data_IF_343099492473
#
_entry.id   IF_343099492473
#
_cell.length_a   1.000
_cell.length_b   1.000
_cell.length_c   1.000
_cell.angle_alpha   90.00
_cell.angle_beta   90.00
_cell.angle_gamma   90.00
#
_symmetry.space_group_name_H-M   'P 1'
#
loop_
_entity.id
_entity.type
_entity.pdbx_description
1 polymer ?
#
# COMPACT_ATOMS: atom_id res chain seq x y z
N UNK A 1 -24.29 -1.27 -24.06
CA UNK A 1 -24.14 -2.17 -22.83
C UNK A 1 -24.23 -1.26 -21.57
N UNK A 2 -25.10 -1.54 -20.66
CA UNK A 2 -25.33 -0.63 -19.15
C UNK A 2 -24.00 -1.08 -18.53
N UNK A 3 -23.65 0.02 -17.86
CA UNK A 3 -22.25 -0.16 -16.35
C UNK A 3 -22.24 -1.34 -15.79
N UNK A 4 -21.45 -2.16 -15.14
CA UNK A 4 -21.57 -3.15 -14.35
C UNK A 4 -20.93 -1.64 -13.08
N UNK A 5 -22.24 -2.20 -12.09
CA UNK A 5 -22.18 -1.43 -11.29
C UNK A 5 -21.56 -2.02 -9.79
N UNK A 6 -20.76 -1.97 -8.91
CA UNK A 6 -19.95 -2.16 -7.68
C UNK A 6 -19.75 -1.25 -6.94
N UNK A 7 -20.48 -2.33 -5.36
CA UNK A 7 -20.54 -1.30 -4.31
C UNK A 7 -19.37 -1.94 -3.63
N UNK A 8 -18.24 -1.05 -3.70
CA UNK A 8 -17.36 -1.42 -2.63
C UNK A 8 -17.72 -0.68 -0.71
N UNK A 9 -17.70 -1.94 0.16
CA UNK A 9 -17.74 -1.16 1.32
C UNK A 9 -16.55 -1.03 2.36
N UNK A 10 -17.04 -0.25 2.93
CA UNK A 10 -15.46 -0.14 4.06
C UNK A 10 -14.40 0.94 3.87
N UNK A 11 -14.95 2.22 3.38
CA UNK A 11 -13.61 3.18 3.29
C UNK A 11 -13.56 3.63 4.15
N UNK A 12 -12.45 3.89 4.82
CA UNK A 12 -12.13 4.47 6.43
C UNK A 12 -11.54 6.10 5.58
N UNK A 13 -11.56 6.77 7.16
CA UNK A 13 -10.99 8.24 7.12
C UNK A 13 -9.76 7.96 7.28
N UNK A 14 -8.92 6.83 6.80
CA UNK A 14 -7.51 7.61 6.85
C UNK A 14 -6.66 6.99 6.22
N UNK A 15 -5.77 7.16 4.92
CA UNK A 15 -4.88 6.14 3.72
C UNK A 15 -4.74 5.59 4.10
N UNK A 16 -5.13 4.34 4.08
CA UNK A 16 -4.24 2.74 4.34
C UNK A 16 -4.09 1.97 2.97
N UNK A 17 -3.85 0.66 3.36
CA UNK A 17 -3.48 -0.30 1.96
C UNK A 17 -5.09 -0.22 1.55
N UNK A 18 -6.04 -0.27 1.67
CA UNK A 18 -7.19 -0.53 1.50
C UNK A 18 -7.74 0.17 0.60
N UNK A 19 -7.36 2.04 0.61
CA UNK A 19 -7.75 3.12 0.16
C UNK A 19 -6.85 2.84 -1.35
N UNK A 20 -5.69 2.79 -1.07
CA UNK A 20 -4.47 2.89 -2.12
C UNK A 20 -4.97 2.02 -3.15
N UNK A 21 -5.48 0.77 -2.82
CA UNK A 21 -5.78 -0.54 -3.43
C UNK A 21 -7.12 -0.18 -4.35
N UNK A 22 -8.13 -0.04 -3.49
CA UNK A 22 -9.04 0.60 -4.33
C UNK A 22 -9.25 1.85 -5.59
N UNK A 23 -8.28 2.77 -4.94
CA UNK A 23 -8.05 4.03 -5.58
C UNK A 23 -7.17 4.09 -6.77
N UNK A 24 -6.12 3.37 -6.87
CA UNK A 24 -5.25 2.42 -8.04
C UNK A 24 -6.27 1.78 -9.11
N UNK A 25 -7.12 0.61 -8.68
CA UNK A 25 -7.97 -0.46 -9.29
C UNK A 25 -8.76 0.61 -10.08
N UNK A 26 -9.64 1.66 -8.90
CA UNK A 26 -10.15 2.39 -9.75
C UNK A 26 -9.96 3.42 -10.90
N UNK A 27 -8.84 3.78 -10.68
CA UNK A 27 -7.69 4.20 -11.97
C UNK A 27 -7.79 3.25 -13.32
N UNK A 28 -7.26 2.18 -13.08
CA UNK A 28 -7.21 0.89 -13.84
C UNK A 28 -8.35 0.60 -14.60
N UNK A 29 -9.47 0.94 -14.03
CA UNK A 29 -11.20 0.00 -14.10
C UNK A 29 -11.21 1.18 -15.81
N UNK A 30 -11.73 0.37 -16.83
CA UNK A 30 -12.76 1.18 -17.81
C UNK A 30 -14.11 1.30 -17.57
N UNK A 31 -14.43 2.86 -17.03
CA UNK A 31 -15.37 3.67 -16.40
C UNK A 31 -16.58 3.34 -17.66
N UNK A 32 -16.04 3.37 -18.68
CA UNK A 32 -17.38 3.57 -19.59
C UNK A 32 -17.90 2.16 -19.43
N UNK A 33 -17.39 0.70 -19.00
CA UNK A 33 -18.06 -0.55 -18.49
C UNK A 33 -18.38 -0.45 -17.51
N UNK A 34 -17.88 0.09 -16.44
CA UNK A 34 -17.65 -0.27 -14.72
C UNK A 34 -18.02 1.15 -13.93
N UNK A 35 -18.82 0.74 -13.03
CA UNK A 35 -19.08 1.88 -12.53
C UNK A 35 -18.85 1.56 -10.73
N UNK A 36 -17.52 2.14 -9.88
CA UNK A 36 -17.34 1.58 -8.34
C UNK A 36 -18.04 2.97 -7.54
N UNK A 37 -18.65 2.55 -6.88
CA UNK A 37 -19.45 3.49 -5.58
C UNK A 37 -18.52 2.78 -4.34
N UNK A 38 -18.64 3.52 -3.39
CA UNK A 38 -18.19 3.39 -1.94
C UNK A 38 -18.99 3.73 -0.74
N UNK A 39 -19.02 2.73 0.28
CA UNK A 39 -19.65 3.19 1.52
C UNK A 39 -19.10 3.65 2.29
N UNK A 40 -19.05 4.73 3.48
CA UNK A 40 -18.09 4.75 4.65
C UNK A 40 -19.09 5.22 6.00
N UNK A 41 -18.41 5.05 6.98
CA UNK A 41 -18.89 5.25 8.49
C UNK A 41 -18.52 6.86 8.62
N UNK A 42 -17.53 7.52 7.86
CA UNK A 42 -16.77 8.21 8.37
C UNK A 42 -17.23 9.91 7.85
N UNK A 43 -17.31 11.06 8.54
CA UNK A 43 -17.75 12.38 8.04
C UNK A 43 -16.30 12.77 6.59
N UNK A 44 -15.63 12.32 6.99
CA UNK A 44 -14.14 12.63 5.93
C UNK A 44 -13.80 11.42 5.25
N UNK A 45 -13.85 10.65 4.46
CA UNK A 45 -13.35 9.64 4.27
C UNK A 45 -12.16 9.66 3.06
N UNK A 46 -11.19 9.02 3.83
CA UNK A 46 -9.92 8.98 2.90
C UNK A 46 -9.97 9.12 1.38
N UNK A 47 -9.12 9.62 0.79
CA UNK A 47 -9.02 10.15 -0.88
C UNK A 47 -10.23 10.15 -1.59
N UNK A 48 -11.45 11.00 -0.63
CA UNK A 48 -12.45 11.42 -1.33
C UNK A 48 -13.03 11.78 -2.79
N UNK A 49 -11.98 13.00 -2.53
CA UNK A 49 -11.90 13.83 -3.70
C UNK A 49 -11.64 12.99 -4.96
N UNK A 50 -10.31 12.29 -4.78
CA UNK A 50 -9.96 11.81 -6.19
C UNK A 50 -11.21 10.31 -6.36
N UNK A 51 -11.63 9.92 -5.83
CA UNK A 51 -12.64 8.61 -5.81
C UNK A 51 -13.90 9.73 -6.37
N UNK A 52 -13.98 11.00 -6.34
CA UNK A 52 -15.63 11.60 -6.72
C UNK A 52 -14.63 12.45 -8.40
N UNK A 53 -13.75 12.57 -8.45
CA UNK A 53 -12.86 12.99 -9.59
C UNK A 53 -12.97 11.77 -10.64
N UNK A 54 -12.84 10.61 -9.81
CA UNK A 54 -12.91 9.58 -11.02
C UNK A 54 -14.61 8.73 -11.66
N UNK A 55 -15.57 9.53 -10.73
CA UNK A 55 -17.38 9.75 -11.21
C UNK A 55 -17.54 8.46 -10.29
N UNK A 56 -16.99 8.40 -9.21
CA UNK A 56 -17.41 7.44 -7.70
C UNK A 56 -18.67 7.89 -7.19
N UNK A 57 -19.57 7.44 -6.36
CA UNK A 57 -20.16 8.01 -5.41
C UNK A 57 -19.59 7.79 -4.16
N UNK A 58 -20.17 8.34 -3.29
CA UNK A 58 -20.16 7.69 -2.06
C UNK A 58 -21.40 7.85 -1.06
N UNK A 59 -21.30 6.96 -0.35
CA UNK A 59 -22.91 6.97 0.81
C UNK A 59 -22.20 7.23 1.90
N UNK A 60 -22.79 8.05 2.73
CA UNK A 60 -22.52 7.71 4.33
C UNK A 60 -23.33 7.00 4.58
N UNK A 61 -23.11 5.93 6.19
CA UNK A 61 -23.97 5.23 6.55
C UNK A 61 -23.60 5.56 7.81
N UNK A 62 -24.76 5.40 9.34
CA UNK A 62 -24.59 5.39 10.26
C UNK A 62 -23.25 4.53 11.22
N UNK A 63 -22.82 4.97 12.30
CA UNK A 63 -22.55 4.14 13.20
C UNK A 63 -22.51 2.37 13.07
N UNK A 64 -21.37 1.69 13.25
CA UNK A 64 -22.03 0.10 13.10
C UNK A 64 -22.49 0.05 14.90
N UNK A 65 -22.16 1.17 15.86
CA UNK A 65 -22.77 0.88 16.96
C UNK A 65 -24.17 0.96 17.28
N UNK A 66 -24.78 1.55 16.31
CA UNK A 66 -26.56 2.04 15.84
C UNK A 66 -26.85 0.71 14.62
N UNK A 67 -26.63 -0.63 15.29
CA UNK A 67 -26.48 -1.61 14.38
C UNK A 67 -27.60 -1.87 13.99
N UNK A 68 -28.65 -1.30 13.78
CA UNK A 68 -30.10 -1.11 13.38
C UNK A 68 -29.90 -0.57 12.21
N UNK A 69 -29.37 0.73 12.49
CA UNK A 69 -29.35 1.91 11.24
C UNK A 69 -28.55 1.64 10.48
N UNK A 70 -27.74 0.74 10.97
CA UNK A 70 -26.29 0.59 10.29
C UNK A 70 -26.76 -0.51 9.02
N UNK A 71 -27.46 -1.52 9.63
CA UNK A 71 -28.09 -2.22 8.50
C UNK A 71 -28.81 -1.93 7.94
N UNK A 72 -30.04 -0.49 8.09
CA UNK A 72 -30.60 -0.49 7.26
C UNK A 72 -30.43 0.47 6.23
N UNK A 73 -29.05 1.23 6.39
CA UNK A 73 -28.88 1.93 5.32
C UNK A 73 -27.78 1.43 4.51
N UNK A 74 -27.13 0.34 4.51
CA UNK A 74 -26.14 -0.33 3.83
C UNK A 74 -27.53 -1.64 2.87
N UNK A 75 -28.42 -1.91 3.28
CA UNK A 75 -29.19 -2.53 2.51
C UNK A 75 -30.23 -1.66 1.51
N UNK A 76 -30.78 -0.64 2.22
CA UNK A 76 -31.13 0.48 0.85
C UNK A 76 -29.95 0.64 0.03
N UNK A 77 -28.86 1.01 -0.20
CA UNK A 77 -28.17 1.99 -0.51
C UNK A 77 -27.34 -0.43 -1.61
N UNK A 78 -27.13 -1.21 -1.09
CA UNK A 78 -27.27 -2.26 -1.53
C UNK A 78 -28.24 -2.48 -2.46
N UNK A 79 -29.60 -2.44 -2.73
CA UNK A 79 -30.66 -2.15 -2.95
C UNK A 79 -31.31 -1.50 -4.13
N UNK A 80 -30.34 -0.51 -4.15
CA UNK A 80 -30.41 0.42 -5.30
C UNK A 80 -29.54 0.03 -6.80
N UNK A 81 -29.49 -1.05 -6.76
CA UNK A 81 -29.54 -1.72 -8.57
C UNK A 81 -27.54 -1.86 -8.20
N UNK A 82 -27.39 -2.68 -7.27
CA UNK A 82 -26.20 -3.09 -8.01
C UNK A 82 -25.65 -4.34 -8.37
N UNK A 83 -24.39 -4.35 -9.71
CA UNK A 83 -24.66 -6.17 -9.89
C UNK A 83 -23.80 -6.63 -8.76
N UNK A 84 -22.67 -6.06 -8.04
CA UNK A 84 -22.01 -7.20 -7.20
C UNK A 84 -21.88 -6.10 -5.77
N UNK A 85 -21.67 -6.83 -4.95
CA UNK A 85 -20.92 -6.16 -3.53
C UNK A 85 -19.72 -6.30 -3.22
N UNK A 86 -18.55 -5.83 -3.42
CA UNK A 86 -17.30 -6.33 -3.00
C UNK A 86 -16.61 -5.43 -1.79
N UNK A 87 -16.52 -6.58 -0.60
CA UNK A 87 -16.17 -6.36 0.57
C UNK A 87 -14.39 -6.59 0.92
N UNK A 88 -14.47 -5.38 1.51
CA UNK A 88 -12.52 -5.20 2.02
C UNK A 88 -12.53 -5.41 3.32
N UNK A 89 -11.96 -6.24 3.98
CA UNK A 89 -11.76 -6.63 5.25
C UNK A 89 -10.37 -6.99 5.80
N UNK A 90 -9.95 -6.57 7.28
CA UNK A 90 -9.00 -7.06 7.71
C UNK A 90 -9.16 -8.05 8.53
N UNK A 91 -10.49 -8.37 9.23
CA UNK A 91 -11.07 -9.06 10.21
C UNK A 91 -12.59 -9.49 9.85
N UNK A 92 -13.02 -10.71 10.18
CA UNK A 92 -14.48 -11.42 10.52
C UNK A 92 -15.08 -11.02 11.81
N UNK A 93 -14.69 -9.63 12.60
CA UNK A 93 -15.54 -9.93 13.96
C UNK A 93 -16.38 -9.05 13.67
N UNK A 94 -16.54 -8.60 12.17
CA UNK A 94 -17.62 -8.21 11.63
C UNK A 94 -18.65 -8.24 10.44
N UNK A 95 -19.95 -8.98 10.32
CA UNK A 95 -19.90 -9.40 8.76
C UNK A 95 -20.94 -9.19 8.50
N UNK A 96 -21.68 -8.12 9.06
CA UNK A 96 -22.97 -7.69 8.76
C UNK A 96 -23.16 -6.97 7.25
N UNK A 97 -22.21 -6.66 6.41
CA UNK A 97 -22.10 -6.12 5.25
C UNK A 97 -22.41 -7.24 4.35
N UNK A 98 -21.52 -8.64 4.37
CA UNK A 98 -21.96 -9.60 3.90
C UNK A 98 -23.02 -10.28 3.98
N UNK A 99 -24.03 -10.10 4.89
CA UNK A 99 -25.72 -10.72 4.85
C UNK A 99 -26.58 -9.54 4.44
N UNK A 100 -26.07 -8.55 4.06
CA UNK A 100 -26.97 -7.12 3.30
C UNK A 100 -27.01 -7.72 2.35
N UNK A 101 -25.55 -8.12 1.24
CA UNK A 101 -25.72 -8.45 -0.21
C UNK A 101 -26.22 -9.58 -0.17
N UNK A 102 -26.10 -10.71 0.59
CA UNK A 102 -26.85 -11.83 0.23
C UNK A 102 -28.56 -11.81 0.45
N UNK A 103 -28.88 -10.92 1.08
CA UNK A 103 -30.33 -11.21 1.55
C UNK A 103 -30.88 -10.08 0.88
N UNK A 104 -29.99 -9.57 -0.11
CA UNK A 104 -31.17 -8.74 -1.89
C UNK A 104 -30.37 -9.97 -2.95
N UNK A 105 -30.03 -11.05 -2.68
CA UNK A 105 -29.56 -11.52 -4.00
C UNK A 105 -28.40 -11.14 -4.89
N UNK A 106 -27.92 -10.34 -4.58
CA UNK A 106 -26.76 -9.55 -4.94
C UNK A 106 -25.26 -10.30 -4.57
N UNK A 107 -24.81 -10.84 -5.75
CA UNK A 107 -23.32 -11.59 -5.47
C UNK A 107 -22.58 -10.74 -4.62
N UNK A 108 -22.04 -10.93 -3.61
CA UNK A 108 -21.18 -10.69 -2.44
C UNK A 108 -19.33 -11.12 -3.27
N UNK A 109 -18.81 -10.61 -2.94
CA UNK A 109 -17.09 -10.98 -2.61
C UNK A 109 -16.66 -10.53 -1.23
N UNK A 110 -15.70 -11.00 -0.94
CA UNK A 110 -15.13 -10.79 0.04
C UNK A 110 -13.09 -10.98 -0.41
N UNK A 111 -12.70 -9.64 0.14
CA UNK A 111 -11.46 -9.48 -0.07
C UNK A 111 -10.60 -9.36 0.74
N UNK A 112 -9.61 -9.98 1.66
CA UNK A 112 -8.52 -9.82 2.71
C UNK A 112 -7.48 -8.92 2.31
N UNK A 113 -7.42 -8.13 3.09
CA UNK A 113 -6.21 -7.17 3.31
C UNK A 113 -5.22 -7.28 4.46
N UNK A 114 -5.30 -8.07 5.20
CA UNK A 114 -4.23 -7.85 5.98
C UNK A 114 -3.92 -9.45 6.82
N UNK A 115 -3.08 -9.70 7.62
CA UNK A 115 -2.48 -11.23 7.92
C UNK A 115 -2.90 -11.71 9.53
N UNK A 116 -3.41 -10.36 10.25
CA UNK A 116 -3.67 -10.56 11.34
C UNK A 116 -4.46 -9.25 12.13
N UNK A 117 -5.78 -9.62 13.39
CA UNK A 117 -6.49 -8.38 13.85
C UNK A 117 -5.58 -7.53 14.21
N UNK A 118 -5.77 -6.07 13.74
CA UNK A 118 -5.35 -4.52 14.94
C UNK A 118 -5.67 -4.77 15.79
N UNK A 119 -6.86 -5.26 16.61
CA UNK A 119 -7.29 -5.53 17.77
C UNK A 119 -7.46 -6.64 18.47
N UNK A 120 -7.35 -6.55 19.76
CA UNK A 120 -7.36 -7.43 21.06
C UNK A 120 -8.04 -9.14 20.73
N UNK A 121 -7.77 -9.91 22.27
CA UNK A 121 -8.52 -11.46 21.83
C UNK A 121 -10.03 -11.54 21.47
N UNK A 122 -10.64 -10.37 21.67
CA UNK A 122 -12.18 -11.04 21.51
C UNK A 122 -12.11 -10.63 19.81
N UNK A 123 -11.64 -9.90 19.09
CA UNK A 123 -11.62 -9.55 17.49
C UNK A 123 -11.07 -10.60 17.08
N UNK A 124 -10.08 -11.48 17.31
CA UNK A 124 -9.42 -12.63 16.89
C UNK A 124 -11.04 -13.87 16.85
N UNK A 125 -11.28 -14.15 18.35
CA UNK A 125 -12.36 -15.49 18.65
C UNK A 125 -13.59 -14.76 17.71
N UNK A 126 -14.04 -13.76 17.69
CA UNK A 126 -15.26 -13.29 16.58
C UNK A 126 -15.31 -13.89 14.89
N UNK A 127 -13.67 -13.46 14.40
CA UNK A 127 -12.76 -13.83 13.28
C UNK A 127 -13.05 -15.15 12.96
N UNK A 128 -12.38 -15.97 14.33
CA UNK A 128 -12.65 -17.54 13.71
C UNK A 128 -13.43 -18.07 14.00
N UNK A 129 -15.03 -17.78 14.96
CA UNK A 129 -16.55 -18.10 14.81
C UNK A 129 -17.01 -17.94 13.32
N UNK A 130 -16.60 -16.92 12.99
CA UNK A 130 -17.31 -15.97 11.59
C UNK A 130 -16.58 -16.55 10.44
N UNK A 131 -15.44 -17.11 10.16
CA UNK A 131 -14.32 -17.65 9.03
C UNK A 131 -15.48 -18.32 8.38
N UNK A 132 -16.01 -19.58 8.68
CA UNK A 132 -16.72 -20.77 7.69
C UNK A 132 -18.49 -20.01 7.16
N UNK A 133 -18.36 -18.84 7.93
CA UNK A 133 -19.77 -18.50 7.78
C UNK A 133 -19.64 -17.38 6.44
N UNK A 134 -18.65 -16.53 6.78
CA UNK A 134 -18.26 -15.67 6.09
C UNK A 134 -17.95 -16.43 4.61
N UNK A 135 -16.72 -17.31 4.14
CA UNK A 135 -16.89 -17.97 3.38
C UNK A 135 -18.17 -18.33 2.69
N UNK A 136 -19.21 -18.73 3.08
CA UNK A 136 -20.02 -19.78 2.62
C UNK A 136 -21.25 -18.83 2.23
N UNK A 137 -21.21 -16.99 2.88
CA UNK A 137 -22.24 -16.49 2.34
C UNK A 137 -21.39 -15.73 1.05
N UNK A 138 -20.10 -15.63 0.97
CA UNK A 138 -19.71 -14.55 -0.37
C UNK A 138 -19.73 -16.18 -1.43
N UNK A 139 -19.60 -15.55 -3.01
CA UNK A 139 -19.24 -16.10 -4.11
C UNK A 139 -17.75 -16.06 -4.91
N UNK A 140 -16.97 -15.24 -4.29
CA UNK A 140 -15.52 -15.18 -4.68
C UNK A 140 -14.96 -14.70 -3.70
N UNK A 141 -13.77 -14.85 -3.21
CA UNK A 141 -12.91 -15.24 -2.20
C UNK A 141 -11.67 -14.27 -2.68
N UNK A 142 -10.93 -13.39 -2.27
CA UNK A 142 -9.50 -12.66 -2.92
C UNK A 142 -8.87 -12.56 -1.58
N UNK A 143 -7.62 -12.62 -1.54
CA UNK A 143 -6.66 -11.72 -0.54
C UNK A 143 -5.44 -10.96 -1.79
N UNK A 144 -4.57 -9.91 -0.53
CA UNK A 144 -3.77 -9.23 -1.55
C UNK A 144 -2.54 -10.18 -1.41
N UNK A 145 -2.60 -11.08 -0.14
CA UNK A 145 -1.32 -12.09 -0.10
C UNK A 145 -1.79 -12.93 -0.20
N UNK A 146 -0.56 -14.46 0.23
CA UNK A 146 -0.98 -15.61 0.81
C UNK A 146 -1.29 -15.87 1.91
N UNK A 147 -0.42 -15.41 3.21
CA UNK A 147 -0.67 -14.90 4.47
C UNK A 147 -2.06 -14.45 4.94
N UNK A 148 -2.45 -12.92 3.99
CA UNK A 148 -3.55 -12.65 3.99
C UNK A 148 -4.79 -13.81 3.45
N UNK A 149 -4.92 -14.22 2.91
CA UNK A 149 -5.54 -15.70 2.63
C UNK A 149 -6.30 -16.50 3.57
N UNK A 150 -4.68 -17.69 3.99
CA UNK A 150 -4.74 -18.27 4.82
C UNK A 150 -5.32 -17.51 5.74
N UNK A 151 -5.12 -16.16 6.80
CA UNK A 151 -5.73 -16.09 7.92
C UNK A 151 -7.41 -15.51 7.49
N UNK A 152 -7.92 -15.09 6.46
CA UNK A 152 -9.35 -15.23 6.33
C UNK A 152 -10.08 -15.98 5.98
N UNK A 153 -9.34 -16.99 5.46
CA UNK A 153 -9.97 -18.32 4.80
C UNK A 153 -9.82 -19.97 5.79
N UNK A 154 -8.99 -20.05 6.15
CA UNK A 154 -7.71 -20.95 6.63
C UNK A 154 -7.35 -21.57 5.13
N UNK A 155 -7.61 -23.14 5.18
CA UNK A 155 -6.97 -23.62 4.33
C UNK A 155 -7.80 -23.89 2.94
N UNK A 156 -9.14 -22.78 3.29
CA UNK A 156 -10.01 -22.59 1.94
C UNK A 156 -9.77 -22.41 0.50
N UNK A 157 -9.90 -22.67 -0.58
CA UNK A 157 -9.10 -21.99 -2.02
C UNK A 157 -10.16 -20.07 -1.75
N UNK A 158 -8.71 -19.42 -2.53
CA UNK A 158 -9.18 -18.09 -2.82
C UNK A 158 -7.88 -17.71 -3.88
N UNK A 159 -8.50 -16.86 -4.33
CA UNK A 159 -7.37 -15.77 -5.33
C UNK A 159 -7.30 -14.96 -4.98
N UNK A 160 -5.32 -14.87 -5.05
CA UNK A 160 -4.84 -13.08 -5.03
C UNK A 160 -5.31 -12.65 -5.62
N UNK A 161 -5.54 -11.59 -5.12
CA UNK A 161 -5.86 -10.27 -6.06
C UNK A 161 -4.59 -9.11 -5.69
N UNK A 162 -3.17 -9.08 -5.36
CA UNK A 162 -2.35 -8.29 -4.97
C UNK A 162 -2.20 -7.17 -4.42
N UNK A 163 -2.20 -6.40 -3.66
CA UNK A 163 -1.99 -4.76 -3.94
C UNK A 163 -1.12 -4.31 -4.88
N UNK A 164 -1.22 -4.29 -5.82
CA UNK A 164 -0.69 -3.45 -7.11
C UNK A 164 -0.60 -2.37 -7.41
N UNK A 165 0.33 -2.21 -7.90
CA UNK A 165 0.82 -0.52 -7.79
C UNK A 165 0.87 0.34 -9.34
N UNK A 166 0.80 1.28 -10.02
CA UNK A 166 0.71 1.92 -11.29
C UNK A 166 1.80 1.43 -11.27
N UNK A 167 2.41 0.29 -12.26
CA UNK A 167 3.61 0.25 -12.79
C UNK A 167 4.12 1.24 -13.61
N UNK A 168 3.78 1.71 -14.20
CA UNK A 168 3.88 2.73 -15.56
C UNK A 168 4.39 4.09 -15.01
N UNK A 169 4.06 4.34 -14.08
CA UNK A 169 4.11 5.52 -13.53
C UNK A 169 5.80 5.75 -12.79
N UNK A 170 6.43 4.33 -12.57
CA UNK A 170 7.65 3.97 -11.53
C UNK A 170 8.82 4.12 -12.51
N UNK A 171 8.14 3.65 -13.77
CA UNK A 171 9.25 3.39 -15.04
C UNK A 171 10.50 4.56 -15.06
N UNK A 172 11.48 3.88 -14.58
CA UNK A 172 12.85 5.16 -14.52
C UNK A 172 12.86 6.43 -16.02
N UNK A 173 13.02 7.49 -15.68
CA UNK A 173 13.22 8.48 -16.55
C UNK A 173 14.18 9.27 -16.12
N UNK A 174 15.17 9.21 -16.51
CA UNK A 174 16.95 10.25 -16.47
C UNK A 174 16.08 11.52 -16.45
N UNK A 175 15.28 12.65 -17.55
CA UNK A 175 14.60 13.81 -17.29
C UNK A 175 14.00 13.83 -16.10
N UNK A 176 13.16 12.84 -15.61
CA UNK A 176 12.53 13.26 -14.48
C UNK A 176 13.39 13.38 -13.04
N UNK A 177 14.45 12.37 -13.31
CA UNK A 177 15.35 12.56 -12.73
C UNK A 177 16.00 13.53 -11.62
N UNK A 178 16.41 14.10 -12.95
CA UNK A 178 17.43 15.80 -13.22
C UNK A 178 16.06 16.41 -13.00
N UNK A 179 15.12 16.34 -13.10
CA UNK A 179 13.86 18.03 -12.51
C UNK A 179 13.50 17.26 -11.32
N UNK A 180 12.94 16.44 -10.48
CA UNK A 180 13.14 16.39 -9.16
C UNK A 180 14.11 16.11 -8.18
N UNK A 181 15.40 16.18 -8.53
CA UNK A 181 16.71 17.20 -8.26
C UNK A 181 16.62 18.67 -8.47
N UNK A 182 16.68 19.03 -9.23
CA UNK A 182 16.51 20.47 -9.17
C UNK A 182 15.97 21.29 -8.57
N UNK A 183 14.21 20.55 -8.50
CA UNK A 183 13.12 21.06 -7.59
C UNK A 183 13.52 20.76 -6.19
N UNK A 184 14.26 19.91 -5.64
CA UNK A 184 14.64 19.56 -4.51
C UNK A 184 15.78 20.34 -3.86
N UNK A 185 16.59 20.97 -4.81
CA UNK A 185 18.18 21.51 -5.00
C UNK A 185 18.96 21.04 -4.66
N UNK A 186 19.05 19.56 -5.14
CA UNK A 186 20.21 18.86 -4.83
C UNK A 186 21.16 18.27 -6.42
N UNK A 187 22.73 18.73 -6.03
CA UNK A 187 23.31 18.13 -6.96
C UNK A 187 23.22 17.04 -7.80
N UNK A 188 23.32 17.29 -9.44
CA UNK A 188 23.00 16.12 -9.68
C UNK A 188 23.99 15.09 -9.62
N UNK A 189 25.11 15.17 -9.07
CA UNK A 189 25.84 13.83 -9.12
C UNK A 189 26.04 13.77 -7.30
N UNK A 190 25.60 14.21 -6.70
CA UNK A 190 25.03 14.13 -4.83
C UNK A 190 24.73 12.42 -5.50
N UNK A 191 24.75 12.01 -4.26
CA UNK A 191 24.20 10.41 -3.64
C UNK A 191 23.08 10.04 -2.64
N UNK A 192 21.58 10.13 -2.98
CA UNK A 192 20.47 10.34 -2.30
C UNK A 192 19.76 8.87 -2.01
N UNK A 193 19.91 8.91 -0.76
CA UNK A 193 19.24 7.90 -0.02
C UNK A 193 18.18 8.52 0.22
N UNK A 194 16.89 7.59 0.45
CA UNK A 194 15.45 7.76 0.83
C UNK A 194 15.18 6.87 1.66
N UNK A 195 13.87 7.26 2.08
CA UNK A 195 12.94 6.76 2.97
C UNK A 195 11.39 7.00 2.24
N UNK A 196 10.48 6.67 2.41
CA UNK A 196 8.82 6.64 2.20
C UNK A 196 8.31 6.06 3.35
N UNK A 197 7.66 6.63 4.20
CA UNK A 197 6.78 6.40 5.41
C UNK A 197 6.43 7.06 6.69
N UNK A 198 5.66 6.34 7.70
CA UNK A 198 5.01 6.90 8.49
C UNK A 198 6.00 7.26 9.54
N UNK A 199 6.10 8.09 10.21
CA UNK A 199 7.48 8.33 11.59
C UNK A 199 6.72 7.92 12.52
N UNK A 200 6.55 6.46 12.61
CA UNK A 200 6.26 5.73 13.91
C UNK A 200 7.56 4.42 13.88
N UNK A 201 7.51 3.80 15.48
CA UNK A 201 8.13 3.29 15.87
C UNK A 201 8.83 2.10 15.05
N UNK A 202 8.08 0.77 13.99
CA UNK A 202 8.15 0.22 13.62
C UNK A 202 8.70 0.69 12.39
N UNK A 203 8.85 2.15 11.95
CA UNK A 203 9.89 2.19 10.26
C UNK A 203 11.04 2.78 11.17
N UNK A 204 11.58 2.79 12.14
CA UNK A 204 12.70 2.96 12.83
C UNK A 204 13.42 4.16 11.85
N UNK A 205 13.33 4.84 11.83
CA UNK A 205 14.14 6.20 11.16
C UNK A 205 15.29 6.39 11.99
N UNK A 206 15.15 6.26 13.64
CA UNK A 206 16.47 6.23 14.02
C UNK A 206 17.47 5.48 13.77
N UNK A 207 17.44 4.62 13.25
CA UNK A 207 18.26 3.66 12.92
C UNK A 207 18.79 3.79 11.28
N UNK A 208 17.84 4.65 10.56
CA UNK A 208 17.96 5.22 9.45
C UNK A 208 19.33 6.36 9.59
N UNK A 209 18.85 7.33 10.51
CA UNK A 209 19.70 8.06 10.62
C UNK A 209 21.09 8.17 11.07
N UNK A 210 21.30 7.06 12.33
CA UNK A 210 22.45 6.83 12.45
C UNK A 210 23.31 6.00 11.23
N UNK A 211 22.54 4.92 9.93
CA UNK A 211 23.14 4.63 8.87
C UNK A 211 23.43 5.65 8.43
N UNK A 212 22.81 6.86 8.32
CA UNK A 212 22.76 7.79 7.56
C UNK A 212 24.34 8.53 7.45
N UNK A 213 24.67 8.94 8.88
CA UNK A 213 25.59 9.76 9.52
C UNK A 213 26.91 9.18 8.88
N UNK A 214 26.75 7.95 9.08
CA UNK A 214 28.01 6.90 8.89
C UNK A 214 28.71 6.82 7.22
N UNK A 215 26.99 6.90 6.15
CA UNK A 215 27.37 7.54 4.77
C UNK A 215 27.95 8.93 4.28
N UNK A 216 27.30 9.64 5.01
CA UNK A 216 28.49 10.47 5.23
C UNK A 216 29.46 10.94 5.42
N UNK A 217 30.61 9.75 6.34
CA UNK A 217 31.83 9.73 6.13
C UNK A 217 31.90 9.24 5.48
N UNK A 218 31.30 8.63 3.98
CA UNK A 218 31.92 7.93 2.89
C UNK A 218 31.56 8.82 1.78
N UNK A 219 30.72 9.93 2.06
CA UNK A 219 30.64 10.52 0.76
C UNK A 219 29.92 11.61 1.60
N UNK A 220 30.41 12.39 1.47
CA UNK A 220 29.83 14.01 1.92
C UNK A 220 29.14 14.78 1.56
N UNK A 221 28.70 14.22 -0.29
CA UNK A 221 27.74 14.83 -0.96
C UNK A 221 26.50 14.29 -0.70
N UNK A 222 26.23 13.63 0.30
CA UNK A 222 25.14 12.58 0.17
C UNK A 222 23.52 13.78 0.93
N UNK A 223 22.61 13.37 0.55
CA UNK A 223 21.64 13.64 1.23
C UNK A 223 20.67 12.63 1.08
N UNK A 224 19.94 12.58 2.63
CA UNK A 224 18.52 11.68 3.20
C UNK A 224 17.49 12.51 2.70
N UNK A 225 16.60 11.51 1.87
CA UNK A 225 15.01 11.78 1.94
C UNK A 225 13.96 11.77 2.49
N UNK A 226 13.27 12.00 3.49
CA UNK A 226 12.40 11.23 4.33
C UNK A 226 10.72 11.73 3.82
N UNK A 227 10.35 11.16 3.58
CA UNK A 227 8.93 11.22 2.64
C UNK A 227 8.04 10.42 4.05
N UNK A 228 6.47 11.34 4.40
CA UNK A 228 5.79 11.13 5.29
C UNK A 228 5.69 12.07 6.06
N UNK A 229 4.50 11.75 7.25
CA UNK A 229 4.28 12.35 8.63
C UNK A 229 4.28 11.09 9.45
N UNK A 230 4.00 11.37 11.02
CA UNK A 230 3.97 10.73 11.80
C UNK A 230 4.12 10.99 13.22
N UNK A 231 4.30 11.13 14.83
CA UNK A 231 3.79 11.00 16.20
C UNK A 231 5.67 11.12 16.13
N UNK A 232 6.32 10.28 15.59
CA UNK A 232 8.15 10.55 15.58
C UNK A 232 8.36 11.67 15.24
N UNK A 233 7.94 12.11 14.03
CA UNK A 233 8.95 13.44 13.26
C UNK A 233 9.35 14.64 13.94
N UNK A 234 8.96 14.47 15.19
CA UNK A 234 9.78 15.77 15.49
C UNK A 234 11.16 15.18 17.03
N UNK A 235 10.56 14.15 16.82
CA UNK A 235 11.52 13.12 17.85
C UNK A 235 13.09 12.53 16.41
N UNK A 236 12.65 12.66 15.25
CA UNK A 236 13.67 12.26 14.26
C UNK A 236 14.16 13.42 13.84
N UNK A 237 13.88 14.75 14.17
CA UNK A 237 13.79 15.89 13.62
C UNK A 237 15.33 16.33 14.81
N UNK A 238 14.97 15.93 16.18
CA UNK A 238 15.87 16.32 17.04
C UNK A 238 17.11 15.56 16.85
N UNK A 239 16.60 14.22 16.45
CA UNK A 239 18.18 13.30 16.70
C UNK A 239 19.59 13.87 15.70
N UNK A 240 18.34 14.43 14.06
CA UNK A 240 19.36 14.63 13.12
C UNK A 240 20.32 15.93 13.49
N UNK A 241 19.79 16.97 14.20
CA UNK A 241 20.17 17.87 14.67
C UNK A 241 21.75 17.40 15.95
N UNK A 242 21.14 16.58 16.74
CA UNK A 242 22.09 16.38 17.74
C UNK A 242 23.21 15.21 16.71
N UNK A 243 23.11 14.97 15.75
CA UNK A 243 24.02 14.07 14.96
C UNK A 243 24.80 15.31 13.96
N UNK A 244 24.20 16.50 13.65
CA UNK A 244 24.78 17.75 13.15
C UNK A 244 24.73 17.23 11.88
N UNK A 245 23.80 16.77 11.05
CA UNK A 245 23.11 16.25 9.91
C UNK A 245 22.16 17.08 9.26
N UNK A 246 21.53 17.92 9.96
CA UNK A 246 20.18 18.65 9.71
C UNK A 246 20.33 19.22 8.46
N UNK A 247 21.27 19.95 7.81
CA UNK A 247 21.61 20.08 6.21
C UNK A 247 21.47 19.49 5.36
N UNK A 248 22.06 17.85 5.88
CA UNK A 248 21.69 17.00 4.55
C UNK A 248 20.33 16.20 4.81
N UNK A 249 19.85 16.48 5.63
CA UNK A 249 18.52 15.67 6.15
C UNK A 249 17.18 16.67 5.38
N UNK A 250 16.45 15.87 4.17
CA UNK A 250 15.12 16.83 3.47
C UNK A 250 13.74 16.04 4.38
N UNK A 251 12.82 17.07 5.15
CA UNK A 251 11.46 16.19 5.40
C UNK A 251 10.69 16.49 4.75
N UNK A 252 9.94 15.74 4.49
CA UNK A 252 9.56 16.68 2.81
C UNK A 252 7.97 16.50 2.58
N UNK A 253 7.78 15.69 4.40
CA UNK A 253 6.21 15.79 4.45
C UNK A 253 5.49 14.53 3.60
N UNK A 254 4.01 15.11 3.91
CA UNK A 254 3.15 13.92 2.41
C UNK A 254 3.45 14.53 0.95
N UNK A 255 3.78 13.58 -0.05
CA UNK A 255 3.29 14.55 -1.23
C UNK A 255 3.11 13.09 -2.43
N UNK A 256 2.54 13.75 -3.26
CA UNK A 256 1.80 13.19 -4.35
C UNK A 256 2.63 12.21 -5.22
N UNK A 257 4.04 13.44 -5.51
CA UNK A 257 5.09 12.77 -6.82
C UNK A 257 6.41 11.99 -5.90
N UNK A 258 5.65 10.52 -5.53
CA UNK A 258 6.68 9.27 -5.20
C UNK A 258 7.20 8.92 -6.50
N UNK A 259 6.48 8.73 -7.68
CA UNK A 259 7.28 8.43 -8.81
C UNK A 259 8.63 8.89 -8.89
N UNK A 260 8.65 10.58 -9.06
CA UNK A 260 9.57 11.01 -9.11
C UNK A 260 10.94 11.57 -7.74
N UNK A 261 10.03 11.41 -6.64
CA UNK A 261 11.19 11.41 -5.42
C UNK A 261 11.79 10.03 -5.91
N UNK A 262 11.13 8.93 -5.80
CA UNK A 262 12.34 7.41 -6.33
C UNK A 262 12.98 7.53 -7.00
N UNK A 263 13.11 7.83 -8.61
CA UNK A 263 13.67 7.93 -9.56
C UNK A 263 15.05 9.30 -9.07
N UNK A 264 14.76 9.83 -7.77
CA UNK A 264 16.04 10.93 -7.74
C UNK A 264 16.66 10.48 -6.66
N UNK A 265 16.44 9.22 -5.77
CA UNK A 265 16.94 8.21 -5.06
C UNK A 265 18.25 7.37 -6.07
N UNK A 266 19.40 7.38 -5.41
CA UNK A 266 20.47 6.23 -5.63
C UNK A 266 19.84 4.65 -4.93
N UNK A 267 19.92 4.67 -3.84
CA UNK A 267 19.60 3.88 -2.77
C UNK A 267 18.28 4.32 -1.60
N UNK A 268 17.12 3.61 -1.78
CA UNK A 268 16.26 3.35 -0.98
C UNK A 268 16.04 2.34 0.13
N UNK A 269 16.36 2.89 1.66
CA UNK A 269 16.97 2.45 2.85
C UNK A 269 15.35 2.22 3.63
N UNK A 270 15.18 1.09 3.88
CA UNK A 270 13.75 0.13 5.23
C UNK A 270 14.27 -0.21 6.35
N UNK A 271 14.83 0.24 7.41
CA UNK A 271 15.11 -0.29 8.45
C UNK A 271 14.13 -0.68 9.27
N UNK A 272 12.42 -1.33 9.15
CA UNK A 272 11.60 -1.20 9.49
C UNK A 272 11.82 -2.52 10.72
N UNK A 273 10.99 -2.75 11.73
CA UNK A 273 10.81 -3.62 13.00
C UNK A 273 10.48 -4.99 12.48
N UNK A 274 9.35 -4.50 11.79
CA UNK A 274 8.12 -5.54 11.02
C UNK A 274 7.72 -4.88 10.33
N UNK A 275 7.83 -5.57 8.79
CA UNK A 275 6.18 -5.27 7.86
C UNK A 275 6.23 -6.79 7.32
N UNK A 276 4.41 -6.99 6.99
CA UNK A 276 4.41 -7.79 5.76
C UNK A 276 4.90 -7.48 4.02
N UNK A 277 4.27 -6.56 3.63
CA UNK A 277 4.81 -6.75 2.34
C UNK A 277 4.09 -4.82 2.18
N UNK A 278 5.63 -4.03 2.24
CA UNK A 278 5.59 -2.39 2.14
C UNK A 278 5.40 -2.25 0.86
N UNK A 279 4.25 -1.11 0.58
CA UNK A 279 3.92 -0.98 -1.05
C UNK A 279 4.92 0.10 -1.38
N UNK A 280 5.91 1.11 -0.71
CA UNK A 280 6.56 1.92 -0.93
C UNK A 280 8.00 0.88 -1.19
N UNK A 281 8.64 -0.39 -0.73
CA UNK A 281 9.32 -1.14 -0.89
C UNK A 281 9.36 -1.88 -2.57
N UNK A 282 8.03 -1.91 -2.71
CA UNK A 282 7.09 -2.42 -3.95
C UNK A 282 7.74 -1.10 -5.22
N UNK A 283 7.44 0.32 -4.93
CA UNK A 283 7.40 1.15 -5.67
C UNK A 283 9.06 1.47 -5.89
N UNK A 284 9.66 1.56 -4.89
CA UNK A 284 11.00 1.66 -5.14
C UNK A 284 11.30 0.27 -5.72
N UNK A 285 11.21 -0.45 -5.88
CA UNK A 285 11.64 -1.60 -6.96
C UNK A 285 11.58 -1.29 -8.22
N UNK A 286 10.25 -1.09 -8.40
CA UNK A 286 9.49 -0.64 -9.57
C UNK A 286 10.60 0.60 -10.36
N UNK A 287 10.95 1.93 -9.77
CA UNK A 287 11.49 2.25 -9.86
C UNK A 287 12.69 2.40 -10.45
N UNK A 288 13.35 1.01 -10.00
CA UNK A 288 14.81 0.71 -10.08
C UNK A 288 15.92 1.33 -9.07
N UNK A 289 15.10 1.50 -8.41
CA UNK A 289 16.19 2.23 -7.60
C UNK A 289 16.66 1.23 -6.42
N UNK A 290 18.13 0.92 -6.42
CA UNK A 290 18.70 0.16 -5.07
C UNK A 290 17.92 0.33 -3.69
N UNK A 291 17.14 -1.27 -3.74
CA UNK A 291 16.39 -0.98 -2.37
C UNK A 291 16.88 -2.19 -1.00
N UNK A 292 17.43 -1.48 -0.21
CA UNK A 292 17.92 -2.13 1.51
C UNK A 292 16.80 -2.18 2.12
N UNK A 293 16.67 -3.69 2.30
CA UNK A 293 15.59 -3.91 3.25
C UNK A 293 16.32 -4.69 4.47
N UNK A 294 15.45 -4.37 5.47
CA UNK A 294 15.99 -5.52 6.97
C UNK A 294 15.60 -6.78 6.78
N UNK A 295 16.25 -7.59 7.46
CA UNK A 295 15.95 -8.53 7.50
C UNK A 295 14.30 -9.34 8.12
N UNK A 296 13.75 -8.30 8.95
CA UNK A 296 13.13 -8.19 9.58
C UNK A 296 11.45 -7.73 8.75
N UNK A 297 11.76 -7.66 7.47
CA UNK A 297 10.89 -7.28 6.45
C UNK A 297 10.53 -8.61 5.87
N UNK A 298 8.86 -9.59 5.29
CA UNK A 298 8.41 -11.04 4.97
C UNK A 298 9.53 -10.25 3.74
N UNK A 299 9.92 -11.69 3.46
CA UNK A 299 10.73 -12.06 2.02
C UNK A 299 10.26 -12.07 0.94
N UNK A 300 8.62 -11.80 0.85
CA UNK A 300 7.88 -11.69 -0.25
C UNK A 300 8.19 -10.52 -0.56
N UNK A 301 8.71 -9.78 -0.26
CA UNK A 301 9.05 -7.89 -0.75
C UNK A 301 9.98 -8.34 -1.65
N UNK A 302 10.90 -9.42 -1.85
CA UNK A 302 11.77 -9.35 -2.85
C UNK A 302 10.81 -9.76 -4.11
N UNK A 303 10.99 -8.94 -4.94
CA UNK A 303 10.31 -9.10 -6.30
C UNK A 303 11.08 -9.11 -8.02
N UNK A 304 12.31 -8.64 -7.54
CA UNK A 304 13.30 -8.45 -8.39
C UNK A 304 14.52 -8.08 -8.11
N UNK A 305 15.38 -7.45 -9.01
CA UNK A 305 17.04 -8.17 -8.19
C UNK A 305 17.37 -6.68 -8.00
N UNK A 306 16.61 -5.86 -7.35
CA UNK A 306 16.95 -4.18 -7.44
C UNK A 306 17.12 -4.18 -5.52
N UNK A 307 16.60 -5.85 -4.95
CA UNK A 307 17.00 -6.10 -3.34
C UNK A 307 17.98 -6.68 -2.96
N UNK A 308 18.50 -5.55 -1.54
CA UNK A 308 19.64 -5.85 -0.97
C UNK A 308 19.05 -6.02 0.47
N UNK A 309 19.45 -7.35 1.10
CA UNK A 309 19.42 -7.24 2.86
C UNK A 309 20.03 -6.81 3.63
N UNK A 310 19.68 -6.71 4.71
CA UNK A 310 20.35 -6.32 6.20
C UNK A 310 19.86 -6.97 7.38
N UNK A 311 20.66 -7.00 8.34
CA UNK A 311 20.03 -7.19 10.03
C UNK A 311 19.94 -5.77 10.54
N UNK A 312 18.91 -5.62 10.92
CA UNK A 312 18.69 -4.38 12.13
C UNK A 312 19.87 -4.39 12.81
N UNK A 313 20.46 -5.59 13.13
CA UNK A 313 21.36 -5.79 14.54
C UNK A 313 22.49 -5.37 13.91
N UNK A 314 23.15 -5.09 13.12
CA UNK A 314 24.52 -4.98 12.28
C UNK A 314 24.92 -3.88 12.27
N UNK A 315 26.19 -3.92 13.09
CA UNK A 315 26.58 -2.10 12.96
C UNK A 315 26.42 -0.95 11.75
N UNK A 316 25.65 0.29 12.07
CA UNK A 316 25.58 0.99 11.19
C UNK A 316 26.79 1.29 10.06
N UNK A 317 27.71 1.03 10.61
CA UNK A 317 29.34 1.34 9.63
C UNK A 317 29.29 0.02 8.83
N UNK A 318 28.64 -1.13 9.22
CA UNK A 318 28.99 -1.92 7.76
C UNK A 318 27.72 -1.89 7.02
N UNK A 319 26.31 -1.73 7.48
CA UNK A 319 25.37 -1.28 6.35
C UNK A 319 25.73 0.15 5.84
N UNK A 320 26.31 0.89 5.92
CA UNK A 320 26.61 2.04 5.23
C UNK A 320 27.40 1.91 4.06
N UNK A 321 28.76 0.88 4.44
CA UNK A 321 30.28 0.21 3.65
C UNK A 321 29.24 -0.38 2.37
N UNK A 322 28.18 -1.24 2.87
CA UNK A 322 27.39 -1.96 2.10
C UNK A 322 26.75 -1.31 0.86
N UNK A 323 25.77 -0.38 1.39
CA UNK A 323 25.10 0.36 0.63
C UNK A 323 25.84 0.80 -0.46
N UNK A 324 26.80 1.82 -0.08
CA UNK A 324 27.78 2.82 -0.70
C UNK A 324 28.27 1.53 -1.87
N UNK A 325 28.89 1.00 -1.76
CA UNK A 325 29.66 -0.15 -2.74
C UNK A 325 28.44 -0.49 -3.43
N UNK A 326 27.21 -1.32 -2.62
CA UNK A 326 26.19 -1.66 -3.74
C UNK A 326 25.76 -0.74 -4.88
N UNK A 327 25.67 0.61 -4.57
CA UNK A 327 25.25 1.59 -5.44
C UNK A 327 25.80 1.78 -6.69
N UNK A 328 27.66 1.55 -6.19
CA UNK A 328 28.80 2.02 -7.18
C UNK A 328 28.81 0.52 -8.31
N UNK A 329 27.98 -0.47 -8.03
CA UNK A 329 28.13 -1.22 -9.41
C UNK A 329 27.31 -1.07 -10.52
N UNK A 330 27.26 -1.33 -11.54
CA UNK A 330 26.53 -1.20 -12.80
C UNK A 330 25.33 -1.87 -12.14
N UNK A 331 24.10 -1.02 -12.73
CA UNK A 331 22.48 -1.65 -12.45
C UNK A 331 21.53 -1.43 -13.73
N UNK A 332 20.85 -2.09 -14.16
CA UNK A 332 19.55 -1.55 -15.20
C UNK A 332 18.37 -1.21 -14.59
N UNK A 333 18.35 -0.03 -14.07
CA UNK A 333 17.08 0.55 -13.31
C UNK A 333 16.01 0.60 -14.32
N UNK A 334 15.79 0.09 -15.71
CA UNK A 334 14.71 -0.05 -16.12
C UNK A 334 14.09 -1.29 -16.55
N UNK A 335 14.85 -2.39 -16.62
CA UNK A 335 14.54 -3.48 -16.63
C UNK A 335 13.30 -4.17 -15.25
N UNK A 336 13.92 -3.46 -13.82
CA UNK A 336 13.45 -3.69 -12.80
C UNK A 336 11.88 -3.45 -12.93
N UNK A 337 11.43 -2.46 -13.87
CA UNK A 337 10.07 -2.52 -13.82
C UNK A 337 9.85 -3.57 -14.76
N UNK A 338 9.85 -3.93 -14.89
CA UNK A 338 9.03 -5.34 -15.79
C UNK A 338 9.26 -6.08 -14.90
N UNK A 339 10.25 -6.65 -14.06
CA UNK A 339 9.98 -7.56 -13.08
C UNK A 339 8.92 -7.61 -11.66
N UNK A 340 8.84 -6.31 -11.76
CA UNK A 340 7.37 -6.18 -10.83
C UNK A 340 6.22 -6.59 -11.90
N UNK A 341 6.11 -6.16 -13.01
CA UNK A 341 5.11 -6.91 -13.86
C UNK A 341 4.92 -8.26 -13.68
N UNK A 342 6.02 -9.00 -13.62
CA UNK A 342 6.24 -10.97 -13.55
C UNK A 342 5.97 -11.01 -12.64
N UNK A 343 6.17 -10.75 -11.04
CA UNK A 343 5.57 -10.84 -9.95
C UNK A 343 4.45 -10.40 -9.65
N UNK A 344 3.71 -10.03 -10.39
CA UNK A 344 2.15 -9.65 -10.73
C UNK A 344 1.92 -8.58 -9.64
N UNK A 345 2.54 -8.07 -9.49
CA UNK A 345 2.51 -6.46 -8.63
C UNK A 345 1.69 -5.13 -9.90
N UNK A 346 1.20 -5.96 -11.04
CA UNK A 346 0.99 -4.29 -11.32
C UNK A 346 -0.69 -4.60 -11.75
N UNK A 347 -0.89 -2.92 -10.71
CA UNK A 347 -2.82 -2.54 -11.16
C UNK A 347 -3.45 -3.20 -12.29
N UNK A 348 -2.82 -2.84 -13.20
CA UNK A 348 -3.47 -3.19 -14.73
C UNK A 348 -4.04 -5.21 -14.57
N UNK A 349 -3.09 -5.83 -14.30
CA UNK A 349 -3.28 -7.32 -14.25
C UNK A 349 -4.54 -7.77 -13.47
N UNK A 350 -4.12 -7.00 -12.07
CA UNK A 350 -5.20 -6.80 -11.40
C UNK A 350 -6.27 -6.43 -11.20
N UNK A 351 -6.87 -5.13 -12.24
CA UNK A 351 -7.90 -4.68 -12.38
C UNK A 351 -8.43 -5.89 -13.51
N UNK A 352 -7.37 -6.27 -14.65
CA UNK A 352 -8.27 -7.38 -15.83
C UNK A 352 -8.69 -8.39 -15.32
N UNK A 353 -7.80 -8.98 -14.25
CA UNK A 353 -8.76 -10.28 -13.44
C UNK A 353 -10.03 -9.88 -13.04
N UNK A 354 -10.57 -8.78 -12.10
CA UNK A 354 -11.16 -8.43 -11.74
C UNK A 354 -12.26 -8.00 -12.15
N UNK A 355 -12.05 -7.13 -13.29
CA UNK A 355 -13.35 -6.94 -14.37
C UNK A 355 -13.54 -8.50 -15.16
N UNK A 356 -13.15 -9.40 -15.44
CA UNK A 356 -13.26 -10.06 -16.20
C UNK A 356 -14.37 -11.49 -15.05
N UNK A 357 -13.80 -11.04 -13.47
CA UNK A 357 -14.59 -11.66 -12.48
C UNK A 357 -15.99 -11.10 -12.23
N UNK A 358 -16.40 -9.52 -12.57
CA UNK A 358 -17.31 -9.11 -11.93
C UNK A 358 -18.11 -9.63 -13.64
N UNK A 359 -17.72 -9.37 -14.71
CA UNK A 359 -18.44 -9.81 -15.52
C UNK A 359 -19.86 -11.06 -15.95
N UNK A 360 -18.86 -11.80 -14.31
CA UNK A 360 -18.95 -13.05 -15.00
C UNK A 360 -20.71 -12.96 -14.35
N UNK A 361 -20.50 -12.35 -13.24
CA UNK A 361 -21.84 -12.00 -12.32
C UNK A 361 -22.94 -10.91 -12.75
N UNK A 362 -22.77 -10.20 -14.07
CA UNK A 362 -23.81 -9.71 -14.63
C UNK A 362 -24.58 -10.25 -15.73
N UNK A 363 -26.17 -10.13 -15.17
CA UNK A 363 -26.76 -10.82 -16.16
C UNK A 363 -27.34 -9.86 -17.25
#
# INVERSE_FOLDING_TARGET
>A
MRKIRVLHLELSSSIGGIESFLLNLYREMDRNLIQFDFVTQSEKPALQQEFLDLGANIYRVSSIKKLGDYQKDIRKIVASGYDVVHVHKNSLANIIPLFCGKKENIPVFLHSHNTKPSAGKFTYILHEINRDKAYKMTREHFACSTDAGKWMYGDKSFTLAKNGILVERFKFDEQKRRLARKKLEIQENAFVVGNIGRFTDQKNHSKLLDIFEKILKLNETAYLLLVGEGENKEKIKLKAEKLGITNKVKFLGNRNDIPELLMCMDAFVMPSLYEGLPIAAVEAQASGVRTFLSDTISKETELGSAVNWFSVEEPEKTIAEEIVRECQKEFDRIYCNSEIVEAGFSMKTTAKMLMETYRRYVK
#
